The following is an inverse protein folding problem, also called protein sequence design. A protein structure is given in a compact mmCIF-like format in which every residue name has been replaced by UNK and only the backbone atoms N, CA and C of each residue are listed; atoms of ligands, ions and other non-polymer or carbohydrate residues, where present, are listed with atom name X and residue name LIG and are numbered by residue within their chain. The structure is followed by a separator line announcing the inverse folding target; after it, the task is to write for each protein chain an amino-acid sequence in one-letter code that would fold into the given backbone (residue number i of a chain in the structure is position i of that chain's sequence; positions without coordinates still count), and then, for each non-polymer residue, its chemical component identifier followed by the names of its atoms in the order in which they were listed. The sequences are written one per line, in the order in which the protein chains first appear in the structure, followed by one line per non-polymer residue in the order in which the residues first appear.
data_IF_480247363833
#
_entry.id   IF_480247363833
#
_cell.length_a   1.000
_cell.length_b   1.000
_cell.length_c   1.000
_cell.angle_alpha   90.00
_cell.angle_beta   90.00
_cell.angle_gamma   90.00
#
_symmetry.space_group_name_H-M   'P 1'
#
loop_
_entity.id
_entity.type
_entity.pdbx_description
1 polymer ?
#
# COMPACT_ATOMS: atom_id res chain seq x y z
N UNK A 1 -22.80 22.19 28.27
CA UNK A 1 -24.19 22.79 27.16
C UNK A 1 -24.26 21.69 25.74
N UNK A 2 -25.53 21.14 25.99
CA UNK A 2 -25.62 20.23 24.83
C UNK A 2 -26.14 21.32 23.25
N UNK A 3 -25.56 21.18 22.41
CA UNK A 3 -25.94 21.56 21.25
C UNK A 3 -26.75 20.47 20.64
N UNK A 4 -27.75 20.50 20.28
CA UNK A 4 -28.88 19.89 19.23
C UNK A 4 -28.92 20.13 18.08
N UNK A 5 -28.16 19.44 17.49
CA UNK A 5 -27.72 19.81 15.82
C UNK A 5 -29.44 19.36 14.92
N UNK A 6 -30.59 20.07 14.75
CA UNK A 6 -31.80 19.92 13.82
C UNK A 6 -31.34 20.45 12.38
N UNK A 7 -30.84 19.49 11.56
CA UNK A 7 -31.12 19.16 10.24
C UNK A 7 -32.15 20.12 9.77
N UNK A 8 -32.79 20.62 9.00
CA UNK A 8 -33.55 21.24 8.81
C UNK A 8 -33.52 21.55 6.89
N UNK A 9 -34.17 20.62 5.83
CA UNK A 9 -34.24 20.55 4.85
C UNK A 9 -35.17 21.42 4.25
N UNK A 10 -35.16 22.55 3.64
CA UNK A 10 -35.70 23.92 3.22
C UNK A 10 -36.33 23.42 1.76
N UNK A 11 -37.46 22.33 2.15
CA UNK A 11 -37.79 22.54 0.30
C UNK A 11 -38.40 23.76 -0.08
N UNK A 12 -38.41 24.72 -1.03
CA UNK A 12 -38.75 25.55 -1.86
C UNK A 12 -39.54 25.06 -3.35
N UNK A 13 -40.70 25.01 -3.68
CA UNK A 13 -41.82 24.68 -4.55
C UNK A 13 -41.94 26.04 -5.21
N UNK A 14 -41.72 26.47 -6.36
CA UNK A 14 -42.07 27.50 -6.56
C UNK A 14 -43.44 27.07 -7.83
N UNK A 15 -44.53 27.79 -8.53
CA UNK A 15 -45.53 27.47 -8.96
C UNK A 15 -45.87 28.76 -9.66
N UNK A 16 -46.36 28.62 -10.83
CA UNK A 16 -46.57 29.93 -11.37
C UNK A 16 -48.09 29.23 -12.13
N UNK A 17 -49.06 30.23 -11.79
CA UNK A 17 -50.62 30.08 -11.97
C UNK A 17 -50.41 31.55 -12.43
N UNK A 18 -51.19 31.94 -13.42
CA UNK A 18 -52.04 33.23 -14.36
C UNK A 18 -50.65 34.00 -14.09
N UNK A 19 -49.58 33.73 -14.41
CA UNK A 19 -48.56 35.26 -15.07
C UNK A 19 -48.14 35.23 -13.49
N UNK A 20 -48.43 34.89 -12.45
CA UNK A 20 -47.68 35.29 -11.54
C UNK A 20 -46.95 34.37 -10.40
N UNK A 21 -45.66 34.40 -9.99
CA UNK A 21 -44.89 33.37 -9.80
C UNK A 21 -45.29 34.01 -7.84
N UNK A 22 -46.13 32.76 -6.89
CA UNK A 22 -46.21 32.66 -5.85
C UNK A 22 -45.15 31.58 -5.22
N UNK A 23 -44.49 31.48 -3.77
CA UNK A 23 -43.64 31.04 -3.33
C UNK A 23 -44.25 30.54 -1.86
N UNK A 24 -44.82 29.10 -2.06
CA UNK A 24 -45.55 28.52 -0.50
C UNK A 24 -44.53 27.78 -0.13
N UNK A 25 -43.95 28.51 1.49
CA UNK A 25 -43.30 27.83 2.22
C UNK A 25 -43.63 26.67 3.01
N UNK A 26 -43.60 25.15 3.03
CA UNK A 26 -44.67 24.54 3.61
C UNK A 26 -43.53 23.95 4.40
N UNK A 27 -43.89 24.10 5.74
CA UNK A 27 -42.95 23.27 7.05
C UNK A 27 -43.80 22.03 7.49
N UNK A 28 -42.81 21.02 7.28
CA UNK A 28 -43.17 19.91 7.52
C UNK A 28 -42.07 19.88 8.58
N UNK A 29 -42.63 19.24 10.27
CA UNK A 29 -42.33 18.65 11.18
C UNK A 29 -41.77 17.43 11.34
N UNK A 30 -40.95 16.64 10.97
CA UNK A 30 -40.84 15.27 10.83
C UNK A 30 -41.11 14.80 12.22
N UNK A 31 -41.72 13.50 12.26
CA UNK A 31 -41.61 13.06 13.53
C UNK A 31 -40.58 11.90 13.90
N UNK A 32 -40.59 11.85 15.48
CA UNK A 32 -39.01 10.89 15.19
C UNK A 32 -39.35 9.30 14.87
N UNK A 33 -38.29 9.40 13.96
CA UNK A 33 -37.63 8.30 13.72
C UNK A 33 -36.63 7.27 14.22
N UNK A 34 -37.17 6.54 14.84
CA UNK A 34 -36.45 5.44 15.12
C UNK A 34 -34.83 5.11 14.33
N UNK A 35 -33.61 5.89 14.86
CA UNK A 35 -32.53 5.84 13.59
C UNK A 35 -32.01 4.10 13.61
N UNK A 36 -32.04 3.69 12.45
CA UNK A 36 -32.05 1.66 12.53
C UNK A 36 -30.36 2.03 13.34
N UNK A 37 -30.09 1.09 13.74
CA UNK A 37 -28.46 0.10 13.99
C UNK A 37 -27.87 0.88 13.24
N UNK A 38 -27.01 1.27 13.21
CA UNK A 38 -25.88 1.65 11.97
C UNK A 38 -25.33 -0.16 12.15
N UNK A 39 -25.40 -0.67 10.68
CA UNK A 39 -25.10 -2.23 10.16
C UNK A 39 -23.78 -1.85 10.21
N UNK A 40 -22.85 -2.51 11.07
CA UNK A 40 -21.37 -2.20 10.69
C UNK A 40 -20.89 -2.36 9.63
N UNK A 41 -19.60 -1.51 8.89
CA UNK A 41 -19.29 -1.84 7.52
C UNK A 41 -19.21 -3.21 6.93
N UNK A 42 -18.31 -3.97 8.21
CA UNK A 42 -18.39 -5.64 8.18
C UNK A 42 -19.89 -6.08 7.04
N UNK A 43 -20.95 -5.62 7.32
CA UNK A 43 -22.24 -6.36 6.92
C UNK A 43 -22.76 -5.94 5.72
N UNK A 44 -21.84 -4.37 5.43
CA UNK A 44 -22.61 -4.33 4.40
C UNK A 44 -21.77 -4.55 2.94
N UNK A 45 -20.11 -4.85 3.57
CA UNK A 45 -19.48 -5.46 2.34
C UNK A 45 -19.75 -7.20 2.73
N UNK A 46 -20.21 -8.00 3.62
CA UNK A 46 -20.60 -9.55 3.58
C UNK A 46 -22.10 -9.49 2.04
N UNK A 47 -22.94 -8.65 2.74
CA UNK A 47 -24.19 -8.37 1.71
C UNK A 47 -23.84 -7.78 0.33
N UNK A 48 -23.31 -6.69 0.00
CA UNK A 48 -22.07 -6.73 -1.34
C UNK A 48 -21.57 -8.13 -2.14
N UNK A 49 -21.11 -8.88 -1.16
CA UNK A 49 -19.95 -10.01 -1.59
C UNK A 49 -20.54 -10.89 -2.24
N UNK A 50 -22.32 -11.14 -1.49
CA UNK A 50 -22.99 -12.19 -1.61
C UNK A 50 -23.85 -11.86 -2.60
N UNK A 51 -24.10 -11.14 -3.24
CA UNK A 51 -24.61 -9.57 -4.04
C UNK A 51 -24.11 -10.14 -5.39
N UNK A 52 -22.63 -10.14 -5.14
CA UNK A 52 -21.86 -10.33 -6.57
C UNK A 52 -21.77 -12.01 -6.88
N UNK A 53 -21.32 -12.68 -5.92
CA UNK A 53 -21.62 -14.07 -6.00
C UNK A 53 -22.69 -14.73 -6.40
N UNK A 54 -23.49 -14.21 -6.42
CA UNK A 54 -25.09 -14.48 -6.41
C UNK A 54 -25.35 -14.37 -8.05
N UNK A 55 -24.58 -13.47 -8.66
CA UNK A 55 -25.01 -13.09 -10.30
C UNK A 55 -24.09 -14.77 -10.83
N UNK A 56 -25.50 -15.29 -12.07
CA UNK A 56 -24.93 -16.12 -12.87
C UNK A 56 -23.63 -16.18 -13.11
N UNK A 57 -23.14 -17.54 -13.54
CA UNK A 57 -21.73 -17.64 -13.98
C UNK A 57 -20.29 -17.34 -12.78
N UNK A 58 -20.77 -15.80 -11.83
CA UNK A 58 -19.71 -15.96 -11.52
C UNK A 58 -18.67 -16.57 -10.41
N UNK A 59 -19.74 -17.42 -9.77
CA UNK A 59 -19.18 -18.25 -8.67
C UNK A 59 -18.03 -19.69 -9.72
N UNK A 60 -18.65 -19.95 -10.97
CA UNK A 60 -18.33 -21.21 -11.74
C UNK A 60 -16.84 -20.20 -12.07
N UNK A 61 -16.80 -19.04 -12.56
CA UNK A 61 -15.55 -18.17 -13.57
C UNK A 61 -14.81 -18.37 -12.49
N UNK A 62 -14.54 -17.86 -11.02
CA UNK A 62 -13.76 -17.80 -9.99
C UNK A 62 -13.63 -19.37 -9.30
N UNK A 63 -14.36 -20.24 -9.41
CA UNK A 63 -13.98 -21.75 -8.94
C UNK A 63 -12.89 -22.27 -10.32
N UNK A 64 -13.20 -21.96 -11.52
CA UNK A 64 -12.59 -22.16 -12.35
C UNK A 64 -11.30 -21.96 -12.57
N UNK A 65 -10.71 -20.18 -12.12
CA UNK A 65 -9.84 -19.58 -11.82
C UNK A 65 -9.19 -20.22 -10.53
N UNK A 66 -9.35 -20.30 -9.36
CA UNK A 66 -9.08 -21.19 -8.49
C UNK A 66 -8.33 -22.58 -8.62
N UNK A 67 -9.07 -23.59 -9.47
CA UNK A 67 -8.75 -25.04 -10.10
C UNK A 67 -7.04 -24.40 -10.63
N UNK A 68 -7.61 -23.54 -11.55
CA UNK A 68 -6.35 -23.02 -12.38
C UNK A 68 -5.00 -22.85 -11.97
N UNK A 69 -5.48 -21.98 -10.76
CA UNK A 69 -4.04 -21.59 -10.09
C UNK A 69 -3.82 -22.97 -9.03
N UNK A 70 -4.38 -23.53 -9.06
CA UNK A 70 -3.40 -24.75 -8.10
C UNK A 70 -3.17 -25.96 -8.91
N UNK A 71 -3.27 -25.59 -10.00
CA UNK A 71 -2.86 -26.71 -11.29
C UNK A 71 -1.83 -26.25 -11.81
N UNK A 72 -1.31 -25.33 -11.74
CA UNK A 72 -0.53 -24.25 -12.04
C UNK A 72 1.05 -24.14 -11.22
N UNK A 73 0.74 -24.15 -9.78
CA UNK A 73 1.15 -25.01 -8.63
C UNK A 73 1.60 -25.76 -8.73
N UNK A 74 1.10 -26.93 -8.52
CA UNK A 74 1.26 -28.15 -8.42
C UNK A 74 2.63 -28.53 -9.55
N UNK A 75 1.88 -28.10 -11.01
CA UNK A 75 3.03 -27.90 -12.08
C UNK A 75 4.43 -27.81 -11.38
N UNK A 76 4.55 -26.52 -11.37
CA UNK A 76 5.48 -25.49 -10.37
C UNK A 76 6.43 -26.67 -9.21
N UNK A 77 5.64 -27.06 -8.39
CA UNK A 77 6.00 -28.01 -7.44
C UNK A 77 6.32 -29.13 -8.17
N UNK A 78 6.00 -30.43 -8.85
CA UNK A 78 6.27 -31.13 -9.61
C UNK A 78 7.81 -30.99 -10.62
N UNK A 79 8.01 -29.67 -10.83
CA UNK A 79 9.34 -29.17 -12.05
C UNK A 79 10.22 -29.30 -11.17
N UNK A 80 10.17 -28.59 -9.87
CA UNK A 80 11.35 -28.03 -8.90
C UNK A 80 11.79 -29.73 -8.89
N UNK A 81 10.24 -30.64 -7.82
CA UNK A 81 11.23 -32.27 -7.64
C UNK A 81 12.12 -32.26 -8.82
N UNK A 82 11.43 -32.88 -10.23
CA UNK A 82 12.20 -33.24 -11.00
C UNK A 82 13.86 -32.86 -11.24
N UNK A 83 13.81 -31.59 -11.17
CA UNK A 83 15.17 -31.23 -10.94
C UNK A 83 16.22 -31.40 -10.21
N UNK A 84 15.32 -31.00 -8.88
CA UNK A 84 16.63 -31.93 -7.84
C UNK A 84 16.52 -33.12 -7.95
N UNK A 85 15.74 -34.26 -8.59
CA UNK A 85 16.25 -35.16 -9.02
C UNK A 85 17.00 -35.38 -10.07
N UNK A 86 17.40 -34.87 -10.99
CA UNK A 86 18.75 -35.09 -12.04
C UNK A 86 19.76 -34.58 -11.75
N UNK A 87 20.00 -33.39 -10.62
CA UNK A 87 21.83 -32.99 -10.33
C UNK A 87 22.37 -34.32 -10.26
N UNK A 88 23.41 -34.18 -10.73
CA UNK A 88 24.63 -35.32 -10.69
C UNK A 88 25.43 -35.25 -9.65
N UNK A 89 25.19 -36.17 -8.81
CA UNK A 89 26.35 -36.25 -7.47
C UNK A 89 27.76 -36.18 -7.91
N UNK A 90 28.40 -35.38 -8.73
CA UNK A 90 30.23 -34.74 -8.66
C UNK A 90 30.54 -34.78 -7.30
N UNK A 91 30.74 -36.64 -7.19
CA UNK A 91 31.69 -36.92 -6.13
C UNK A 91 33.15 -36.52 -6.80
N UNK A 92 33.50 -35.68 -6.14
CA UNK A 92 35.46 -35.23 -5.74
C UNK A 92 35.60 -35.96 -5.15
N UNK A 93 36.47 -37.11 -5.37
CA UNK A 93 37.69 -37.47 -4.77
C UNK A 93 39.27 -37.58 -5.60
N UNK A 94 40.28 -38.03 -4.47
CA UNK A 94 41.50 -37.48 -4.97
C UNK A 94 42.07 -36.04 -4.88
N UNK A 95 42.68 -35.81 -4.22
CA UNK A 95 43.84 -36.10 -2.90
C UNK A 95 44.88 -35.96 -4.08
N UNK A 96 45.72 -35.34 -4.00
CA UNK A 96 47.50 -35.47 -3.75
C UNK A 96 48.13 -33.84 -3.15
N UNK A 97 48.85 -34.19 -2.20
CA UNK A 97 49.49 -33.40 -1.33
C UNK A 97 51.18 -32.78 -2.20
N UNK A 98 51.49 -31.57 -2.09
CA UNK A 98 53.08 -31.19 -2.14
C UNK A 98 52.93 -30.21 -1.21
N UNK A 99 54.43 -30.39 -0.58
CA UNK A 99 54.73 -29.77 0.72
C UNK A 99 55.43 -28.39 0.33
N UNK A 100 55.66 -27.40 1.60
CA UNK A 100 56.61 -26.35 1.39
C UNK A 100 57.79 -26.29 1.17
N UNK A 101 58.74 -25.68 0.64
CA UNK A 101 58.88 -24.14 1.65
C UNK A 101 59.45 -22.66 1.03
N UNK A 102 58.95 -22.55 1.93
CA UNK A 102 60.05 -20.46 1.96
C UNK A 102 59.58 -20.02 1.05
N UNK A 103 59.13 -18.43 1.75
CA UNK A 103 58.79 -17.33 1.15
C UNK A 103 58.71 -16.48 2.11
N UNK A 104 59.84 -15.57 2.55
CA UNK A 104 60.17 -14.64 3.82
C UNK A 104 59.47 -13.33 3.41
N UNK A 105 57.93 -12.71 3.86
CA UNK A 105 57.94 -10.97 3.81
C UNK A 105 56.89 -10.94 4.64
N UNK A 106 57.42 -10.92 5.91
CA UNK A 106 57.47 -9.03 6.82
C UNK A 106 56.37 -8.59 6.64
N UNK A 107 55.49 -9.04 7.85
CA UNK A 107 54.68 -7.71 8.91
C UNK A 107 53.90 -6.37 8.14
N UNK A 108 52.72 -7.50 8.79
CA UNK A 108 51.73 -6.72 9.11
C UNK A 108 49.93 -6.72 9.25
N UNK A 109 49.89 -6.40 10.24
CA UNK A 109 48.29 -6.74 10.31
C UNK A 109 47.08 -7.57 10.18
N UNK A 110 46.63 -8.16 11.47
CA UNK A 110 45.30 -8.86 11.49
C UNK A 110 44.94 -9.70 12.57
N UNK A 111 44.65 -9.37 14.03
CA UNK A 111 43.82 -10.00 14.82
C UNK A 111 42.80 -9.91 14.22
N UNK A 112 42.20 -11.24 13.64
CA UNK A 112 40.90 -11.18 13.01
C UNK A 112 40.96 -12.87 13.74
N UNK A 113 40.89 -13.23 15.35
CA UNK A 113 40.31 -14.58 15.72
C UNK A 113 38.85 -14.93 15.43
N UNK A 114 38.65 -15.25 14.25
CA UNK A 114 37.15 -16.19 13.94
C UNK A 114 37.38 -17.54 14.69
N UNK A 115 37.26 -17.84 16.01
CA UNK A 115 36.82 -18.37 16.65
C UNK A 115 35.49 -18.86 16.25
N UNK A 116 35.27 -20.29 16.01
CA UNK A 116 34.23 -20.98 15.52
C UNK A 116 33.39 -20.74 16.66
N UNK A 117 32.51 -20.09 16.86
CA UNK A 117 31.10 -19.85 17.74
C UNK A 117 30.14 -21.33 16.65
N UNK A 118 30.61 -22.34 17.19
CA UNK A 118 29.39 -23.46 16.95
C UNK A 118 27.92 -23.42 17.54
N UNK A 119 27.28 -22.17 16.80
CA UNK A 119 25.91 -21.93 16.75
C UNK A 119 25.28 -23.60 16.25
N UNK A 120 25.17 -24.20 17.89
CA UNK A 120 24.07 -25.34 17.55
C UNK A 120 22.75 -24.71 17.48
N UNK A 121 21.75 -24.56 16.09
CA UNK A 121 20.53 -24.04 15.72
C UNK A 121 19.95 -25.49 16.27
N UNK A 122 19.81 -25.32 17.19
CA UNK A 122 18.78 -26.95 17.61
C UNK A 122 17.29 -26.58 17.35
N UNK A 123 16.92 -26.60 16.45
CA UNK A 123 15.39 -26.50 16.03
C UNK A 123 14.91 -27.57 17.07
N UNK A 124 14.32 -26.55 18.04
CA UNK A 124 12.93 -26.96 18.50
C UNK A 124 12.30 -25.46 19.51
N UNK A 125 12.11 -24.75 18.36
CA UNK A 125 10.92 -23.66 18.71
C UNK A 125 9.53 -24.05 17.82
N UNK A 126 9.04 -25.38 18.04
CA UNK A 126 7.80 -25.70 17.81
C UNK A 126 7.04 -25.24 18.90
N UNK A 127 7.58 -24.75 19.21
CA UNK A 127 5.70 -23.33 20.27
C UNK A 127 5.33 -22.75 19.07
N UNK A 128 4.41 -23.95 18.40
CA UNK A 128 2.86 -23.16 18.27
C UNK A 128 2.66 -22.17 19.52
N UNK A 129 2.97 -20.93 18.71
CA UNK A 129 2.30 -19.83 19.22
C UNK A 129 0.65 -20.12 19.09
N UNK A 130 0.08 -20.35 19.44
CA UNK A 130 -1.71 -20.72 19.26
C UNK A 130 -1.80 -18.67 19.17
N UNK A 131 -2.40 -18.42 18.29
CA UNK A 131 -2.70 -17.02 17.49
C UNK A 131 -3.78 -17.16 19.17
N UNK A 132 -3.89 -16.84 19.61
CA UNK A 132 -4.99 -16.80 21.04
C UNK A 132 -5.05 -15.78 21.29
N UNK A 133 -4.22 -14.56 21.50
CA UNK A 133 -4.56 -13.20 22.10
C UNK A 133 -4.75 -12.55 20.94
N UNK A 134 -5.94 -12.52 20.83
CA UNK A 134 -6.32 -11.32 20.09
C UNK A 134 -7.02 -10.19 20.41
N UNK A 135 -5.67 -9.55 21.54
CA UNK A 135 -5.97 -8.41 22.46
C UNK A 135 -5.45 -7.04 21.42
N UNK A 136 -6.56 -6.83 20.88
CA UNK A 136 -6.13 -5.52 19.62
C UNK A 136 -4.80 -4.60 20.52
N UNK A 137 -4.02 -4.28 19.60
CA UNK A 137 -3.04 -3.23 19.90
C UNK A 137 -3.75 -2.17 20.77
N UNK A 138 -3.53 -1.50 22.33
CA UNK A 138 -3.89 -0.81 22.23
C UNK A 138 -3.31 0.91 21.69
N UNK A 139 -2.19 0.65 21.47
CA UNK A 139 -1.64 1.26 20.28
C UNK A 139 -2.41 1.76 19.60
N UNK A 140 -2.51 3.20 19.22
CA UNK A 140 -3.53 4.46 18.39
C UNK A 140 -2.41 3.85 16.98
N UNK A 141 -1.81 3.42 16.53
CA UNK A 141 -0.32 3.60 15.37
C UNK A 141 -1.56 3.60 13.86
N UNK A 142 -1.31 4.71 13.47
CA UNK A 142 -1.40 4.76 11.83
C UNK A 142 -1.15 3.03 11.16
N UNK A 143 -1.89 2.91 10.99
CA UNK A 143 -1.83 1.14 9.84
C UNK A 143 -1.01 1.38 9.01
N UNK A 144 -0.68 0.62 8.37
CA UNK A 144 -0.07 0.54 6.81
C UNK A 144 -1.10 0.52 5.50
N UNK A 145 -2.58 -0.49 6.40
CA UNK A 145 -3.83 0.30 5.41
C UNK A 145 -4.26 1.49 5.70
N UNK A 146 -4.21 2.36 6.69
CA UNK A 146 -4.54 3.77 6.81
C UNK A 146 -3.78 4.66 5.79
N UNK A 147 -2.07 4.23 5.77
CA UNK A 147 -1.39 4.93 4.92
C UNK A 147 -1.40 4.16 3.28
N UNK A 148 -1.71 3.21 3.15
CA UNK A 148 -2.55 2.99 1.75
C UNK A 148 -3.46 3.24 1.22
N UNK A 149 -4.46 3.98 2.25
CA UNK A 149 -5.60 4.97 1.41
C UNK A 149 -5.24 6.21 1.60
N UNK A 150 -3.87 6.84 2.22
CA UNK A 150 -3.56 7.97 2.03
C UNK A 150 -2.35 8.38 0.76
N UNK A 151 -1.94 7.39 0.60
CA UNK A 151 -1.45 6.96 -0.90
C UNK A 151 -2.08 7.50 -1.68
N UNK A 152 -3.55 6.27 -1.57
CA UNK A 152 -4.49 6.18 -2.99
C UNK A 152 -5.21 7.55 -3.35
N UNK A 153 -5.33 8.41 -1.89
CA UNK A 153 -5.94 9.39 -1.93
C UNK A 153 -5.20 10.97 -2.54
N UNK A 154 -3.83 10.61 -2.40
CA UNK A 154 -2.46 11.91 -2.30
C UNK A 154 -2.12 11.73 -3.84
N UNK A 155 -2.16 10.39 -4.57
CA UNK A 155 -1.73 10.28 -6.03
C UNK A 155 -2.03 11.53 -6.93
N UNK A 156 -1.48 11.59 -7.91
CA UNK A 156 -2.25 12.70 -8.54
C UNK A 156 -2.61 11.84 -10.01
N UNK A 157 -3.85 12.49 -10.05
CA UNK A 157 -4.60 11.31 -11.34
C UNK A 157 -4.02 11.43 -13.04
N UNK A 158 -3.28 12.22 -13.40
CA UNK A 158 -2.51 11.92 -14.06
C UNK A 158 -1.46 10.86 -14.24
N UNK A 159 -0.88 11.14 -13.03
CA UNK A 159 0.29 9.90 -12.52
C UNK A 159 0.07 8.55 -11.91
N UNK A 160 -1.39 7.97 -12.50
CA UNK A 160 -1.66 6.85 -12.12
C UNK A 160 -1.67 5.96 -13.60
N UNK A 161 -1.08 6.91 -14.61
CA UNK A 161 -0.64 5.53 -15.47
C UNK A 161 0.78 5.07 -15.72
N UNK A 162 0.95 4.44 -16.29
CA UNK A 162 2.14 3.82 -16.51
C UNK A 162 3.56 4.92 -16.27
N UNK A 163 5.05 4.67 -15.89
CA UNK A 163 5.58 5.73 -15.32
C UNK A 163 6.24 6.54 -17.06
N UNK A 164 6.88 5.07 -17.67
CA UNK A 164 6.83 5.67 -18.93
C UNK A 164 6.20 7.04 -19.45
N UNK A 165 5.34 7.39 -18.96
CA UNK A 165 3.92 8.50 -19.47
C UNK A 165 3.94 9.05 -18.76
N UNK A 166 4.94 9.53 -17.24
CA UNK A 166 4.58 10.31 -16.66
C UNK A 166 4.94 11.92 -17.28
N UNK A 167 6.31 11.72 -18.14
CA UNK A 167 7.02 13.10 -18.76
C UNK A 167 5.66 13.98 -19.70
N UNK A 168 5.12 12.66 -20.37
CA UNK A 168 4.11 13.35 -21.69
C UNK A 168 3.08 14.06 -20.56
N UNK A 169 2.65 13.18 -19.80
CA UNK A 169 1.50 13.94 -18.81
C UNK A 169 1.70 15.17 -17.76
N UNK A 170 3.01 15.26 -17.42
CA UNK A 170 3.17 16.18 -16.73
C UNK A 170 3.51 17.69 -17.92
N UNK A 171 3.82 17.72 -19.04
CA UNK A 171 4.47 18.11 -20.07
C UNK A 171 2.96 19.07 -20.69
N UNK A 172 2.26 18.07 -20.75
CA UNK A 172 0.64 18.19 -21.67
C UNK A 172 -0.13 19.37 -20.35
N UNK A 173 -0.01 18.70 -19.30
CA UNK A 173 -0.42 19.41 -18.07
C UNK A 173 -0.25 21.09 -17.71
N UNK A 174 1.53 21.03 -18.01
CA UNK A 174 2.50 22.18 -17.99
C UNK A 174 1.90 23.61 -18.90
N UNK A 175 1.45 22.44 -20.15
CA UNK A 175 1.59 23.52 -20.88
C UNK A 175 0.25 23.81 -21.36
N UNK A 176 -0.75 23.02 -21.12
CA UNK A 176 -2.51 23.82 -20.36
C UNK A 176 -2.56 24.54 -19.93
N UNK A 177 -1.52 24.55 -18.44
CA UNK A 177 -1.43 25.75 -17.74
C UNK A 177 -0.95 27.02 -17.94
N UNK A 178 0.25 26.89 -18.71
CA UNK A 178 0.78 28.02 -19.59
C UNK A 178 -0.34 28.43 -20.67
N UNK A 179 -0.86 27.81 -21.64
CA UNK A 179 -1.68 28.21 -22.30
C UNK A 179 -2.99 29.09 -21.69
N UNK A 180 -3.14 28.87 -20.66
CA UNK A 180 -4.27 29.59 -19.73
C UNK A 180 -3.40 30.75 -19.25
N UNK A 181 -2.47 31.18 -18.48
CA UNK A 181 -1.50 32.14 -18.40
C UNK A 181 -0.55 32.10 -17.29
N UNK A 182 0.80 33.03 -17.14
CA UNK A 182 1.25 32.76 -16.76
C UNK A 182 1.25 32.13 -15.12
N UNK A 183 -0.13 33.12 -14.38
CA UNK A 183 -0.50 32.70 -13.63
C UNK A 183 -1.15 31.56 -12.92
N UNK A 184 -1.73 31.01 -13.82
CA UNK A 184 -2.02 29.41 -14.31
C UNK A 184 -0.94 28.15 -14.13
N UNK A 185 0.13 28.98 -14.81
CA UNK A 185 1.49 28.11 -14.44
C UNK A 185 1.84 27.82 -13.38
N UNK A 186 2.21 29.16 -12.69
CA UNK A 186 2.70 29.04 -11.15
C UNK A 186 1.83 28.49 -10.36
N UNK A 187 0.10 28.33 -10.21
CA UNK A 187 -0.61 27.71 -9.91
C UNK A 187 0.20 26.37 -9.79
N UNK A 188 -0.04 26.01 -10.88
CA UNK A 188 -0.03 24.43 -11.39
C UNK A 188 1.40 24.29 -10.56
N UNK A 189 2.53 24.82 -10.72
CA UNK A 189 4.14 24.56 -10.04
C UNK A 189 3.92 24.64 -8.51
N UNK A 190 3.28 25.71 -8.02
CA UNK A 190 3.08 25.38 -6.41
C UNK A 190 1.72 24.07 -6.01
N UNK A 191 1.18 23.77 -6.91
CA UNK A 191 0.12 22.51 -6.44
C UNK A 191 1.12 21.71 -6.52
N UNK A 192 2.17 21.68 -7.15
CA UNK A 192 3.32 19.80 -7.61
C UNK A 192 4.09 20.20 -5.96
N UNK A 193 4.58 21.14 -6.23
CA UNK A 193 5.61 21.42 -4.89
C UNK A 193 5.10 21.50 -3.33
N UNK A 194 3.28 21.56 -3.06
CA UNK A 194 2.81 21.10 -2.20
C UNK A 194 2.64 19.43 -2.55
N UNK A 195 2.16 18.82 -3.74
CA UNK A 195 2.06 17.79 -3.72
C UNK A 195 3.23 16.75 -3.17
N UNK A 196 4.16 17.60 -3.39
CA UNK A 196 5.70 16.72 -3.10
C UNK A 196 5.95 16.60 -1.50
N UNK A 197 5.32 18.14 -1.16
CA UNK A 197 5.87 18.32 0.58
C UNK A 197 4.54 17.19 1.08
N UNK A 198 3.63 16.88 0.60
CA UNK A 198 2.32 16.27 1.23
C UNK A 198 2.98 14.39 1.16
N UNK A 199 3.43 14.11 -0.06
CA UNK A 199 4.34 12.40 -0.07
C UNK A 199 5.04 12.57 0.75
N UNK A 200 6.00 13.69 1.15
CA UNK A 200 6.88 13.49 2.32
C UNK A 200 6.59 13.08 3.46
N UNK A 201 5.72 13.87 3.99
CA UNK A 201 4.79 14.13 5.04
C UNK A 201 4.20 12.16 5.10
N UNK A 202 3.59 11.39 4.40
CA UNK A 202 3.12 10.63 4.01
C UNK A 202 4.61 9.42 4.18
N UNK A 203 5.47 9.67 3.71
CA UNK A 203 7.19 8.40 3.95
C UNK A 203 7.41 8.96 5.53
N UNK A 204 6.87 10.10 6.35
CA UNK A 204 7.48 10.30 7.46
C UNK A 204 6.65 9.15 8.29
N UNK A 205 5.07 9.72 7.99
CA UNK A 205 4.14 8.38 8.84
C UNK A 205 4.34 6.99 8.54
N UNK A 206 4.95 6.41 7.31
CA UNK A 206 5.95 5.32 7.13
C UNK A 206 6.34 5.19 8.30
N UNK A 207 7.46 6.18 8.09
CA UNK A 207 8.44 5.62 9.16
C UNK A 207 8.55 5.47 10.62
N UNK A 208 7.46 6.10 10.97
CA UNK A 208 7.05 6.12 12.33
C UNK A 208 6.37 5.20 12.49
N UNK A 209 5.58 3.78 11.74
CA UNK A 209 5.14 2.76 11.42
C UNK A 209 6.24 1.59 11.58
N UNK A 210 6.99 1.60 11.13
CA UNK A 210 8.46 0.89 10.60
C UNK A 210 9.21 0.93 12.22
N UNK A 211 9.20 2.17 13.07
CA UNK A 211 9.91 2.13 13.93
C UNK A 211 8.97 2.05 15.22
N UNK A 212 8.10 1.71 15.21
CA UNK A 212 7.20 1.10 16.18
C UNK A 212 7.73 0.34 17.21
N UNK A 213 7.77 0.40 18.35
CA UNK A 213 8.57 -0.28 19.13
C UNK A 213 7.55 -1.66 19.72
N UNK A 214 6.17 -1.45 19.80
CA UNK A 214 5.15 -2.56 19.74
C UNK A 214 5.56 -3.52 19.43
N UNK A 215 5.61 -4.97 20.05
CA UNK A 215 6.02 -6.31 19.69
C UNK A 215 4.69 -6.19 18.61
N UNK A 216 3.57 -6.28 18.76
CA UNK A 216 2.60 -6.93 18.20
C UNK A 216 2.51 -6.15 16.58
N UNK A 217 2.64 -5.26 16.60
CA UNK A 217 2.86 -3.98 15.35
C UNK A 217 3.79 -4.28 14.63
N UNK A 218 4.98 -4.73 15.27
CA UNK A 218 6.31 -5.43 14.18
C UNK A 218 6.22 -6.71 13.79
N UNK A 219 4.97 -7.57 14.71
CA UNK A 219 4.85 -8.61 13.56
C UNK A 219 4.04 -8.61 12.49
N UNK A 220 3.11 -7.77 12.80
CA UNK A 220 2.53 -7.74 11.71
C UNK A 220 3.25 -6.92 10.70
N UNK A 221 3.80 -6.12 10.88
CA UNK A 221 4.75 -5.54 9.87
C UNK A 221 5.73 -6.32 9.09
N UNK A 222 6.10 -7.49 9.53
CA UNK A 222 6.43 -8.71 8.88
C UNK A 222 5.69 -9.34 7.74
N UNK A 223 4.19 -9.30 8.18
CA UNK A 223 3.28 -10.13 7.39
C UNK A 223 3.27 -8.76 5.92
N UNK A 224 3.55 -7.45 6.17
CA UNK A 224 2.72 -6.81 5.38
C UNK A 224 3.86 -5.95 4.78
N UNK A 225 5.13 -6.87 4.66
CA UNK A 225 6.79 -6.13 4.49
C UNK A 225 6.47 -5.92 2.97
N UNK A 226 5.81 -6.83 1.94
CA UNK A 226 5.73 -6.17 0.74
C UNK A 226 4.81 -4.74 0.07
N UNK A 227 3.94 -5.29 1.12
CA UNK A 227 2.77 -3.59 1.15
C UNK A 227 3.60 -2.61 1.55
N UNK A 228 4.41 -2.39 2.50
CA UNK A 228 5.30 -1.42 3.01
C UNK A 228 6.47 -0.90 1.81
N UNK A 229 7.30 -2.11 1.46
CA UNK A 229 7.70 -1.70 0.21
C UNK A 229 7.43 -1.08 -0.99
N UNK A 230 5.90 -1.68 -1.80
CA UNK A 230 4.77 -1.19 -3.01
C UNK A 230 4.57 0.41 -2.66
N UNK A 231 4.46 0.36 -0.99
CA UNK A 231 3.59 1.98 -0.88
C UNK A 231 5.47 3.07 -1.00
N UNK A 232 6.17 2.54 -0.52
CA UNK A 232 7.43 3.17 -0.32
C UNK A 232 8.20 3.36 -1.83
N UNK A 233 8.17 2.22 -2.35
CA UNK A 233 8.63 2.44 -3.91
C UNK A 233 7.49 3.50 -4.69
N UNK A 234 5.91 3.38 -4.73
CA UNK A 234 5.29 4.11 -5.26
C UNK A 234 5.29 5.97 -4.53
N UNK A 235 5.52 6.26 -3.64
CA UNK A 235 5.47 7.36 -2.83
C UNK A 235 7.24 7.65 -3.72
N UNK A 236 7.85 7.06 -3.82
CA UNK A 236 9.24 7.82 -3.80
C UNK A 236 9.36 8.56 -5.04
N UNK A 237 8.66 7.15 -6.05
CA UNK A 237 9.08 7.26 -7.53
C UNK A 237 8.07 8.18 -8.11
N UNK A 238 7.42 9.07 -7.76
CA UNK A 238 6.33 9.96 -7.80
C UNK A 238 6.58 11.30 -7.10
N UNK A 239 7.25 11.26 -5.92
CA UNK A 239 8.00 12.19 -5.23
C UNK A 239 9.40 13.34 -6.21
N UNK A 240 10.29 11.86 -6.51
CA UNK A 240 10.99 12.63 -7.00
C UNK A 240 10.71 12.67 -8.43
N UNK A 241 10.11 11.93 -9.35
CA UNK A 241 9.34 12.55 -10.40
C UNK A 241 9.28 14.11 -10.59
N UNK A 242 8.43 14.58 -9.50
CA UNK A 242 8.52 15.75 -9.18
C UNK A 242 8.88 17.00 -9.49
N UNK A 243 10.08 16.74 -8.20
CA UNK A 243 10.53 16.60 -7.89
C UNK A 243 11.81 17.42 -8.73
N UNK A 244 12.19 16.59 -9.54
CA UNK A 244 13.20 16.87 -11.03
C UNK A 244 12.41 17.77 -11.61
N UNK A 245 11.13 17.46 -11.77
CA UNK A 245 10.52 18.44 -12.87
C UNK A 245 10.26 20.04 -12.28
N UNK A 246 10.44 19.89 -11.43
CA UNK A 246 10.08 21.30 -10.95
C UNK A 246 11.84 22.07 -10.67
N UNK A 247 12.66 21.47 -10.68
CA UNK A 247 14.18 21.85 -10.93
C UNK A 247 14.19 22.19 -12.03
N UNK A 248 14.15 21.64 -12.99
CA UNK A 248 13.98 22.16 -14.54
C UNK A 248 13.22 23.30 -14.82
N UNK A 249 12.12 23.35 -14.26
CA UNK A 249 11.32 24.54 -14.42
C UNK A 249 11.57 26.08 -14.29
N UNK A 250 12.09 26.00 -13.23
CA UNK A 250 12.88 27.04 -12.07
C UNK A 250 14.28 27.54 -13.10
N UNK A 251 14.84 27.05 -14.34
CA UNK A 251 16.00 28.09 -14.60
C UNK A 251 15.20 28.36 -15.93
#
# INVERSE_FOLDING_TARGET
MNFDARTYLDHRQLSISDGRLSLTLSRRTMGHSTWGRSRSSSSRQHVATQRWLSKPGVREAQNAKARARVALNRARKNKKLAEEQKAPVTSSLLDDGCEDPQSVCEELSRNDSWDARDDSWDANDDSVLTMENDLPCTCNPQTLDNIEIQVRMWRMEWLLSAEDTWGEAYEEALAHAEAKGGREANIFLDQCAQHVSEGKMILDSIREVVHTNCPYCRQRLKYDSILLYDLLVSLMSEIKFIEVKLDTSIL
#
